data_IF_824756373659
#
_entry.id   IF_824756373659
#
_cell.length_a   1.000
_cell.length_b   1.000
_cell.length_c   1.000
_cell.angle_alpha   90.00
_cell.angle_beta   90.00
_cell.angle_gamma   90.00
#
_symmetry.space_group_name_H-M   'P 1'
#
loop_
_entity.id
_entity.type
_entity.pdbx_description
1 polymer ?
#
# COMPACT_ATOMS: atom_id res chain seq x y z
N UNK A 1 17.72 88.26 17.83
CA UNK A 1 18.72 89.26 17.45
C UNK A 1 17.95 90.24 16.63
N UNK A 2 17.56 91.64 17.34
CA UNK A 2 16.93 92.49 16.74
C UNK A 2 17.72 94.14 15.80
N UNK A 3 17.56 94.79 15.90
CA UNK A 3 18.32 96.18 15.45
C UNK A 3 17.92 96.35 13.48
N UNK A 4 17.64 97.36 13.66
CA UNK A 4 17.65 98.60 13.54
C UNK A 4 16.28 99.58 13.87
N UNK A 5 16.13 100.42 14.48
CA UNK A 5 15.56 101.70 14.17
C UNK A 5 15.82 102.51 14.32
N UNK A 6 16.51 103.44 13.64
CA UNK A 6 16.97 105.01 13.81
C UNK A 6 15.62 105.81 14.13
N UNK A 7 15.45 106.24 15.31
CA UNK A 7 14.93 107.95 15.74
C UNK A 7 15.55 108.87 15.00
N UNK A 8 14.64 110.59 15.06
CA UNK A 8 14.42 111.40 14.39
C UNK A 8 13.22 112.21 14.47
N UNK A 9 13.23 112.37 15.64
CA UNK A 9 11.85 113.14 17.05
C UNK A 9 12.32 114.52 16.11
N UNK A 10 11.64 115.41 17.13
CA UNK A 10 10.01 115.81 16.93
C UNK A 10 9.60 117.31 16.81
N UNK A 11 8.36 117.78 16.38
CA UNK A 11 7.66 118.95 16.95
C UNK A 11 5.83 118.50 16.93
N UNK A 12 5.37 118.94 18.09
CA UNK A 12 4.06 119.43 18.76
C UNK A 12 2.82 119.53 17.72
N UNK A 13 1.64 119.02 18.40
CA UNK A 13 0.54 119.44 18.84
C UNK A 13 -0.19 120.34 17.93
N UNK A 14 -1.68 119.52 17.65
CA UNK A 14 -2.80 119.77 18.20
C UNK A 14 -3.91 118.64 18.09
N UNK A 15 -4.67 118.29 18.89
CA UNK A 15 -6.03 117.88 19.06
C UNK A 15 -6.91 118.15 18.38
N UNK A 16 -7.83 117.86 17.15
CA UNK A 16 -9.74 118.26 16.79
C UNK A 16 -10.02 116.92 16.68
N UNK A 17 -11.23 116.76 17.11
CA UNK A 17 -11.72 115.71 16.92
C UNK A 17 -12.61 114.96 15.71
N UNK A 18 -12.65 113.67 15.96
CA UNK A 18 -13.85 112.59 14.72
C UNK A 18 -14.35 113.81 14.11
N UNK A 19 -14.70 113.93 12.79
CA UNK A 19 -15.52 114.53 12.28
C UNK A 19 -15.64 112.88 11.20
N UNK A 20 -16.99 112.52 10.88
CA UNK A 20 -17.02 112.08 9.59
C UNK A 20 -16.25 112.35 8.55
N UNK A 21 -15.23 111.65 8.28
CA UNK A 21 -14.05 111.79 7.20
C UNK A 21 -14.40 111.62 5.80
N UNK A 22 -15.15 112.93 5.10
CA UNK A 22 -15.70 112.98 3.91
C UNK A 22 -14.08 113.26 3.74
N UNK A 23 -13.48 112.33 2.55
CA UNK A 23 -12.47 112.20 1.55
C UNK A 23 -12.86 113.59 0.60
N UNK A 24 -12.44 114.51 0.19
CA UNK A 24 -12.89 115.26 -0.86
C UNK A 24 -11.86 114.67 -2.08
N UNK A 25 -12.65 113.66 -2.81
CA UNK A 25 -12.01 113.55 -4.13
C UNK A 25 -12.46 114.50 -5.48
N UNK A 26 -11.15 115.04 -6.09
CA UNK A 26 -11.48 115.28 -7.20
C UNK A 26 -12.76 114.73 -8.18
N UNK A 27 -13.81 115.21 -8.58
CA UNK A 27 -15.07 114.82 -9.63
C UNK A 27 -14.54 113.50 -10.54
N UNK A 28 -13.56 114.52 -11.51
CA UNK A 28 -12.29 113.64 -12.22
C UNK A 28 -12.13 112.29 -12.12
N UNK A 29 -11.31 111.84 -11.07
CA UNK A 29 -10.77 111.00 -10.68
C UNK A 29 -11.59 110.14 -9.98
N UNK A 30 -13.04 110.13 -9.16
CA UNK A 30 -14.17 109.34 -9.17
C UNK A 30 -14.52 108.75 -10.44
N UNK A 31 -14.55 109.73 -11.54
CA UNK A 31 -15.41 109.23 -12.80
C UNK A 31 -14.95 108.25 -13.46
N UNK A 32 -13.47 108.64 -13.30
CA UNK A 32 -12.57 107.89 -14.16
C UNK A 32 -12.26 106.71 -13.35
N UNK A 33 -12.29 105.86 -11.76
CA UNK A 33 -12.47 105.02 -11.07
C UNK A 33 -14.11 104.20 -11.38
N UNK A 34 -15.10 104.75 -11.89
CA UNK A 34 -16.56 104.59 -12.04
C UNK A 34 -16.20 103.89 -13.12
N UNK A 35 -15.62 104.61 -14.43
CA UNK A 35 -15.42 103.91 -15.77
C UNK A 35 -14.71 102.76 -16.01
N UNK A 36 -13.85 102.93 -14.84
CA UNK A 36 -12.51 101.54 -14.85
C UNK A 36 -13.24 100.09 -14.46
N UNK A 37 -13.81 100.93 -13.27
CA UNK A 37 -14.87 99.59 -12.59
C UNK A 37 -16.48 99.06 -13.41
N UNK A 38 -16.43 100.19 -14.58
CA UNK A 38 -17.57 99.41 -14.97
C UNK A 38 -17.21 99.01 -16.18
N UNK A 39 -16.53 99.20 -16.95
CA UNK A 39 -15.53 98.27 -18.17
C UNK A 39 -15.18 97.12 -17.82
N UNK A 40 -14.64 97.44 -16.29
CA UNK A 40 -14.16 95.41 -15.29
C UNK A 40 -15.47 94.63 -15.30
N UNK A 41 -16.61 95.81 -14.95
CA UNK A 41 -17.50 95.20 -14.79
C UNK A 41 -18.14 94.36 -16.25
N UNK A 42 -18.55 95.11 -17.35
CA UNK A 42 -18.79 94.85 -18.31
C UNK A 42 -17.89 93.57 -19.21
N UNK A 43 -16.50 93.49 -18.99
CA UNK A 43 -15.42 92.68 -19.64
C UNK A 43 -15.52 91.42 -19.08
N UNK A 44 -15.65 91.59 -18.10
CA UNK A 44 -15.02 90.49 -17.02
C UNK A 44 -15.61 88.71 -17.07
N UNK A 45 -17.22 89.63 -17.51
CA UNK A 45 -18.49 88.39 -18.17
C UNK A 45 -17.93 87.68 -19.29
N UNK A 46 -17.41 88.51 -20.09
CA UNK A 46 -17.24 88.35 -21.39
C UNK A 46 -15.96 87.15 -21.29
N UNK A 47 -14.78 87.60 -20.44
CA UNK A 47 -13.56 86.67 -20.50
C UNK A 47 -14.08 85.28 -19.75
N UNK A 48 -14.94 86.00 -18.59
CA UNK A 48 -15.32 84.82 -17.48
C UNK A 48 -16.42 83.94 -18.30
N UNK A 49 -16.47 83.36 -19.25
CA UNK A 49 -18.09 83.27 -19.58
C UNK A 49 -18.10 81.88 -19.09
N UNK A 50 -19.34 81.04 -19.41
CA UNK A 50 -20.18 80.15 -18.61
C UNK A 50 -19.19 78.45 -19.19
N UNK A 51 -19.22 78.93 -20.36
CA UNK A 51 -17.57 77.85 -20.91
C UNK A 51 -16.28 76.98 -20.27
N UNK A 52 -15.66 79.02 -19.54
CA UNK A 52 -14.49 78.78 -18.86
C UNK A 52 -14.50 77.95 -17.47
N UNK A 53 -15.58 78.59 -17.24
CA UNK A 53 -16.31 77.88 -16.02
C UNK A 53 -16.36 76.45 -15.42
N UNK A 54 -17.25 75.96 -16.85
CA UNK A 54 -17.51 74.72 -16.91
C UNK A 54 -16.04 73.62 -17.29
N UNK A 55 -15.25 74.45 -18.45
CA UNK A 55 -14.11 73.81 -18.48
C UNK A 55 -13.03 73.64 -17.37
N UNK A 56 -13.17 74.51 -16.14
CA UNK A 56 -12.44 73.95 -14.98
C UNK A 56 -12.98 73.33 -14.30
N UNK A 57 -14.68 73.01 -14.04
CA UNK A 57 -15.30 72.14 -13.72
C UNK A 57 -14.67 70.63 -13.68
N UNK A 58 -14.71 70.66 -15.02
CA UNK A 58 -14.31 69.38 -16.35
C UNK A 58 -13.02 68.95 -15.78
N UNK A 59 -12.00 70.03 -15.63
CA UNK A 59 -10.65 69.73 -15.64
C UNK A 59 -10.49 69.47 -14.46
N UNK A 60 -11.42 70.18 -13.16
CA UNK A 60 -11.45 69.65 -11.94
C UNK A 60 -12.02 68.11 -11.58
N UNK A 61 -12.53 67.20 -12.26
CA UNK A 61 -13.06 66.32 -12.18
C UNK A 61 -11.95 64.83 -13.00
N UNK A 62 -11.57 65.49 -14.03
CA UNK A 62 -10.31 65.07 -14.75
C UNK A 62 -9.19 64.80 -13.99
N UNK A 63 -8.71 65.75 -13.01
CA UNK A 63 -7.65 65.75 -12.22
C UNK A 63 -7.81 64.79 -11.09
N UNK A 64 -8.91 65.33 -10.39
CA UNK A 64 -9.37 63.47 -9.14
C UNK A 64 -9.41 62.57 -9.77
N UNK A 65 -9.81 62.29 -11.15
CA UNK A 65 -10.12 61.37 -11.85
C UNK A 65 -8.28 60.67 -11.76
N UNK A 66 -7.86 61.29 -12.21
CA UNK A 66 -6.45 61.01 -12.37
C UNK A 66 -5.82 60.44 -11.02
N UNK A 67 -5.54 61.11 -10.29
CA UNK A 67 -5.23 61.15 -8.82
C UNK A 67 -5.85 59.68 -8.65
N UNK A 68 -7.09 59.20 -8.66
CA UNK A 68 -7.92 58.33 -8.37
C UNK A 68 -7.26 56.62 -9.32
N UNK A 69 -6.78 57.07 -10.66
CA UNK A 69 -6.32 56.07 -11.29
C UNK A 69 -4.38 55.87 -10.96
N UNK A 70 -3.68 57.35 -10.65
CA UNK A 70 -2.13 56.76 -9.72
C UNK A 70 -2.19 55.28 -8.69
N UNK A 71 -3.47 55.70 -7.71
CA UNK A 71 -3.54 55.64 -6.70
C UNK A 71 -4.17 54.09 -6.98
N UNK A 72 -4.61 53.43 -7.72
CA UNK A 72 -5.15 52.43 -8.28
C UNK A 72 -3.84 51.72 -8.99
N UNK A 73 -3.42 52.54 -10.03
CA UNK A 73 -2.00 52.07 -10.43
C UNK A 73 -0.87 51.56 -9.69
N UNK A 74 -0.32 52.72 -8.79
CA UNK A 74 -0.06 51.94 -7.63
C UNK A 74 -0.14 50.88 -7.03
N UNK A 75 -1.16 50.42 -6.08
CA UNK A 75 -2.30 49.28 -5.53
C UNK A 75 -1.68 48.37 -6.47
N UNK A 76 -1.74 48.51 -7.91
CA UNK A 76 -1.83 47.25 -9.05
C UNK A 76 -0.28 46.64 -9.04
N UNK A 77 0.49 47.55 -8.76
CA UNK A 77 1.84 47.24 -9.07
C UNK A 77 2.72 46.37 -7.65
N UNK A 78 2.23 47.03 -6.20
CA UNK A 78 2.59 46.38 -5.75
C UNK A 78 2.34 44.73 -5.51
N UNK A 79 0.36 44.70 -6.23
CA UNK A 79 -0.08 43.63 -6.51
C UNK A 79 0.89 42.62 -7.17
N UNK A 80 1.06 43.43 -7.89
CA UNK A 80 1.82 42.41 -9.09
C UNK A 80 3.58 42.09 -8.38
N UNK A 81 4.41 42.77 -7.77
CA UNK A 81 5.45 42.59 -6.95
C UNK A 81 5.07 41.26 -6.16
N UNK A 82 4.27 41.56 -5.47
CA UNK A 82 3.59 40.05 -4.19
C UNK A 82 3.24 39.02 -4.51
N UNK A 83 2.21 38.62 -6.08
CA UNK A 83 2.39 37.99 -6.83
C UNK A 83 3.57 37.05 -7.47
N UNK A 84 4.62 38.08 -8.11
CA UNK A 84 5.79 37.62 -8.29
C UNK A 84 6.95 37.10 -7.39
N UNK A 85 6.94 37.67 -5.88
CA UNK A 85 7.32 36.71 -5.22
C UNK A 85 6.90 35.48 -4.11
N UNK A 86 5.81 35.39 -4.63
CA UNK A 86 4.80 34.48 -3.77
C UNK A 86 5.23 33.43 -5.25
N UNK A 87 5.13 33.85 -6.25
CA UNK A 87 5.36 32.71 -7.50
C UNK A 87 6.79 32.15 -7.67
N UNK A 88 8.03 33.20 -7.41
CA UNK A 88 9.43 32.75 -7.25
C UNK A 88 9.36 31.42 -5.90
N UNK A 89 8.88 32.14 -5.10
CA UNK A 89 9.01 30.97 -3.52
C UNK A 89 8.05 29.88 -3.96
N UNK A 90 7.20 29.48 -4.76
CA UNK A 90 6.79 28.25 -4.95
C UNK A 90 7.29 27.72 -6.19
N UNK A 91 8.12 28.22 -6.89
CA UNK A 91 8.50 27.56 -7.80
C UNK A 91 9.80 27.02 -7.47
N UNK A 92 10.62 27.82 -6.24
CA UNK A 92 11.67 27.13 -5.69
C UNK A 92 11.45 26.34 -4.87
N UNK A 93 10.41 26.20 -4.02
CA UNK A 93 9.87 25.00 -3.43
C UNK A 93 9.74 23.91 -4.20
N UNK A 94 9.19 24.09 -5.21
CA UNK A 94 8.62 22.68 -5.93
C UNK A 94 10.08 22.03 -6.77
N UNK A 95 10.93 23.12 -7.21
CA UNK A 95 11.95 22.61 -7.71
C UNK A 95 12.59 21.97 -6.62
N UNK A 96 12.72 22.32 -5.25
CA UNK A 96 13.19 21.24 -4.31
C UNK A 96 12.69 20.45 -3.80
N UNK A 97 11.35 20.49 -4.45
CA UNK A 97 10.51 18.72 -3.80
C UNK A 97 10.69 17.87 -5.18
N UNK A 98 10.87 18.48 -5.98
CA UNK A 98 11.42 17.75 -7.37
C UNK A 98 12.80 16.63 -7.32
N UNK A 99 13.36 17.12 -6.80
CA UNK A 99 14.93 16.91 -6.10
C UNK A 99 14.86 15.65 -4.74
N UNK A 100 14.11 16.37 -3.91
CA UNK A 100 13.63 15.17 -2.64
C UNK A 100 13.28 14.25 -3.64
N UNK A 101 12.35 14.20 -4.14
CA UNK A 101 11.44 12.51 -4.70
C UNK A 101 12.24 12.25 -5.59
N UNK A 102 13.20 12.80 -6.57
CA UNK A 102 13.78 11.85 -6.95
C UNK A 102 15.10 11.03 -6.52
N UNK A 103 15.66 11.65 -5.11
CA UNK A 103 16.48 11.26 -4.51
C UNK A 103 16.07 10.23 -3.53
N UNK A 104 14.89 10.32 -3.00
CA UNK A 104 14.18 9.29 -2.76
C UNK A 104 13.59 8.03 -3.45
N UNK A 105 12.64 8.31 -4.76
CA UNK A 105 12.91 7.42 -5.81
C UNK A 105 14.22 6.06 -5.86
N UNK A 106 15.11 7.11 -5.71
CA UNK A 106 17.04 6.27 -6.35
C UNK A 106 16.80 5.33 -5.00
N UNK A 107 16.90 5.81 -4.00
CA UNK A 107 17.07 4.66 -2.30
C UNK A 107 16.37 4.03 -2.47
N UNK A 108 15.00 4.45 -2.76
CA UNK A 108 13.96 3.13 -3.44
C UNK A 108 14.04 1.66 -3.84
N UNK A 109 14.51 2.51 -5.20
CA UNK A 109 14.89 1.43 -6.52
C UNK A 109 16.24 0.59 -5.88
N UNK A 110 17.29 1.11 -4.77
CA UNK A 110 18.58 0.46 -4.54
C UNK A 110 18.11 -0.37 -3.58
N UNK A 111 16.61 0.14 -2.61
CA UNK A 111 16.24 -0.45 -1.24
C UNK A 111 15.84 -2.25 -2.31
N UNK A 112 15.02 -1.99 -3.13
CA UNK A 112 14.23 -2.84 -3.89
C UNK A 112 14.88 -3.93 -4.72
N UNK A 113 15.83 -3.49 -5.15
CA UNK A 113 17.12 -4.85 -5.80
C UNK A 113 17.54 -5.51 -4.67
N UNK A 114 18.42 -4.77 -3.25
CA UNK A 114 19.05 -5.40 -2.47
C UNK A 114 17.60 -6.68 -2.00
N UNK A 115 16.89 -6.19 -1.86
CA UNK A 115 15.52 -7.31 -1.24
C UNK A 115 15.27 -8.33 -2.50
N UNK A 116 15.25 -7.73 -3.59
CA UNK A 116 15.37 -8.83 -4.78
C UNK A 116 16.19 -9.82 -4.47
N UNK A 117 17.82 -9.68 -4.19
CA UNK A 117 18.91 -10.45 -4.46
C UNK A 117 19.24 -11.13 -3.21
N UNK A 118 18.78 -10.30 -2.21
CA UNK A 118 18.60 -11.21 -0.53
C UNK A 118 17.45 -12.41 -0.78
N UNK A 119 16.10 -11.65 -1.71
CA UNK A 119 15.30 -13.02 -1.79
C UNK A 119 15.75 -14.16 -2.43
N UNK A 120 16.62 -13.81 -3.53
CA UNK A 120 16.53 -15.09 -4.65
C UNK A 120 18.11 -15.76 -3.44
N UNK A 121 19.27 -15.18 -3.15
CA UNK A 121 19.70 -15.58 -2.52
C UNK A 121 19.49 -16.61 -1.53
N UNK A 122 18.65 -15.85 -0.37
CA UNK A 122 18.26 -17.03 0.25
C UNK A 122 17.74 -17.95 0.01
N UNK A 123 16.51 -17.97 -0.86
CA UNK A 123 15.78 -19.21 -1.97
C UNK A 123 16.86 -19.75 -2.54
N UNK A 124 17.82 -19.55 -3.21
CA UNK A 124 18.76 -20.93 -3.78
C UNK A 124 20.02 -21.35 -2.94
N UNK A 125 20.23 -20.75 -1.66
CA UNK A 125 20.85 -21.22 -0.36
C UNK A 125 20.01 -22.25 0.14
N UNK A 126 18.22 -22.12 0.50
CA UNK A 126 17.64 -22.56 1.15
C UNK A 126 17.48 -23.92 0.11
N UNK A 127 17.41 -23.90 -0.94
CA UNK A 127 17.26 -25.29 -1.93
C UNK A 127 18.36 -25.86 -1.53
N UNK A 128 19.79 -25.44 -1.61
CA UNK A 128 20.69 -26.42 -1.64
C UNK A 128 20.43 -26.80 0.03
N UNK A 129 20.88 -25.97 0.88
CA UNK A 129 20.92 -26.93 2.21
C UNK A 129 19.67 -27.49 2.47
N UNK A 130 18.40 -27.01 1.88
CA UNK A 130 17.88 -28.17 2.58
C UNK A 130 17.68 -30.04 1.57
N UNK A 131 18.02 -29.34 0.51
CA UNK A 131 18.26 -30.66 -0.22
C UNK A 131 19.06 -31.48 0.53
N UNK A 132 20.54 -30.85 0.51
CA UNK A 132 21.31 -31.57 1.25
C UNK A 132 21.02 -32.73 2.54
N UNK A 133 19.90 -31.72 3.39
CA UNK A 133 19.46 -31.86 4.69
C UNK A 133 18.48 -33.01 4.51
N UNK A 134 17.53 -32.80 3.85
CA UNK A 134 16.52 -34.05 3.26
C UNK A 134 17.53 -35.07 2.94
N UNK A 135 18.70 -35.25 2.31
CA UNK A 135 19.69 -36.31 1.96
C UNK A 135 19.73 -36.84 2.92
N UNK A 136 20.45 -36.46 4.23
CA UNK A 136 21.18 -37.26 5.08
C UNK A 136 19.89 -37.17 6.39
N UNK A 137 18.49 -37.02 6.57
CA UNK A 137 17.57 -37.05 7.08
C UNK A 137 16.71 -38.39 7.18
N UNK A 138 17.23 -39.46 6.07
CA UNK A 138 17.26 -40.92 5.92
C UNK A 138 17.84 -41.74 7.28
N UNK A 139 18.63 -41.19 7.69
CA UNK A 139 19.46 -41.72 9.33
C UNK A 139 18.86 -41.12 10.42
N UNK A 140 18.19 -42.48 11.24
CA UNK A 140 17.36 -41.82 13.05
C UNK A 140 18.73 -41.36 13.76
N UNK A 141 19.57 -41.43 13.49
CA UNK A 141 20.32 -40.92 14.42
C UNK A 141 20.41 -39.07 14.15
N UNK A 142 20.76 -39.07 12.91
CA UNK A 142 20.21 -37.42 12.41
C UNK A 142 18.63 -36.76 12.68
N UNK A 143 18.19 -37.73 12.29
CA UNK A 143 16.48 -37.49 13.31
C UNK A 143 16.54 -37.03 14.38
N UNK A 144 17.08 -37.82 15.36
CA UNK A 144 17.10 -38.02 16.97
C UNK A 144 18.08 -36.73 17.46
N UNK A 145 18.94 -35.64 16.57
CA UNK A 145 20.05 -34.93 16.68
C UNK A 145 18.86 -33.53 16.28
N UNK A 146 18.67 -33.72 15.18
CA UNK A 146 17.70 -32.61 14.97
C UNK A 146 15.89 -31.99 15.72
N UNK A 147 15.52 -33.02 16.19
CA UNK A 147 14.52 -32.79 17.11
C UNK A 147 15.13 -32.95 18.68
N UNK A 148 16.06 -33.04 18.98
CA UNK A 148 16.94 -32.80 20.19
C UNK A 148 17.69 -31.54 20.22
N UNK A 149 17.54 -30.96 18.95
CA UNK A 149 18.08 -29.43 19.41
C UNK A 149 17.51 -28.10 19.40
N UNK A 150 17.66 -27.08 20.10
CA UNK A 150 17.00 -25.79 20.37
C UNK A 150 16.67 -25.11 19.20
N UNK A 151 16.96 -25.11 17.99
CA UNK A 151 16.14 -24.74 17.02
C UNK A 151 15.18 -25.41 16.15
N UNK A 152 14.85 -26.81 16.18
CA UNK A 152 13.86 -27.63 16.34
C UNK A 152 12.60 -26.72 15.99
N UNK A 153 12.11 -26.27 16.94
CA UNK A 153 10.68 -25.27 16.72
C UNK A 153 10.62 -24.25 15.38
N UNK A 154 12.07 -23.36 15.84
CA UNK A 154 12.14 -22.57 14.64
C UNK A 154 12.04 -23.22 13.75
N UNK A 155 12.65 -23.53 13.08
CA UNK A 155 12.92 -24.67 12.02
C UNK A 155 11.10 -25.27 11.24
N UNK A 156 10.79 -25.71 11.81
CA UNK A 156 9.48 -26.11 11.73
C UNK A 156 8.55 -25.48 11.54
N UNK A 157 8.34 -23.88 12.35
CA UNK A 157 7.76 -22.91 12.02
C UNK A 157 7.81 -22.10 10.79
N UNK A 158 9.41 -22.07 10.67
CA UNK A 158 9.83 -21.52 9.28
C UNK A 158 9.28 -22.35 8.22
N UNK A 159 9.45 -23.93 8.17
CA UNK A 159 8.85 -24.53 7.30
C UNK A 159 7.75 -24.25 6.96
N UNK A 160 6.59 -24.43 7.92
CA UNK A 160 5.07 -24.16 7.93
C UNK A 160 4.51 -23.22 7.39
N UNK A 161 5.60 -21.87 7.64
CA UNK A 161 5.42 -20.23 6.81
C UNK A 161 5.29 -20.72 5.73
N UNK A 162 6.61 -21.04 5.16
CA UNK A 162 7.09 -20.86 4.06
C UNK A 162 6.26 -21.52 3.12
N UNK A 163 5.76 -22.88 3.39
CA UNK A 163 5.16 -23.46 2.43
C UNK A 163 3.66 -23.13 2.39
N UNK A 164 3.33 -22.66 3.63
CA UNK A 164 1.87 -21.91 3.30
C UNK A 164 1.74 -20.43 2.88
N UNK A 165 2.81 -19.79 2.31
CA UNK A 165 3.44 -19.00 1.62
C UNK A 165 3.59 -19.02 0.18
N UNK A 166 4.44 -20.34 -0.11
CA UNK A 166 4.19 -20.80 -1.48
C UNK A 166 2.94 -21.56 -1.80
N UNK A 167 1.92 -21.60 -1.18
CA UNK A 167 0.75 -22.46 -1.30
C UNK A 167 -0.17 -21.28 -2.12
N UNK A 168 -0.13 -19.75 -1.52
CA UNK A 168 -1.06 -18.95 -1.60
C UNK A 168 -0.60 -17.84 -2.47
N UNK A 169 0.70 -18.16 -3.16
CA UNK A 169 1.59 -17.72 -4.60
C UNK A 169 0.88 -18.69 -5.57
N UNK A 170 0.35 -19.63 -5.36
CA UNK A 170 0.05 -20.61 -6.55
C UNK A 170 -1.60 -20.53 -6.88
N UNK A 171 -1.69 -18.92 -7.84
CA UNK A 171 -2.89 -18.25 -8.16
C UNK A 171 -3.05 -19.43 -9.45
N UNK A 172 -3.44 -20.46 -10.10
CA UNK A 172 -3.89 -21.14 -11.10
C UNK A 172 -2.90 -21.36 -12.06
N UNK A 173 -2.09 -20.80 -12.05
CA UNK A 173 -0.79 -20.35 -13.03
C UNK A 173 0.40 -21.69 -12.79
N UNK A 174 0.69 -22.35 -13.88
CA UNK A 174 1.44 -23.64 -13.69
C UNK A 174 2.65 -22.66 -13.56
N UNK A 175 3.18 -22.23 -12.48
CA UNK A 175 4.89 -21.73 -12.29
C UNK A 175 5.87 -23.30 -12.44
N UNK A 176 6.70 -22.92 -13.31
CA UNK A 176 8.25 -23.35 -13.84
C UNK A 176 8.61 -24.57 -12.99
N UNK A 177 8.37 -25.90 -13.09
CA UNK A 177 8.56 -26.70 -11.85
C UNK A 177 9.92 -26.65 -11.31
N UNK A 178 10.63 -26.19 -12.29
CA UNK A 178 12.56 -26.15 -11.93
C UNK A 178 13.14 -25.06 -11.35
N UNK A 179 12.08 -24.55 -10.80
CA UNK A 179 12.63 -23.21 -10.16
C UNK A 179 13.14 -23.79 -8.57
N UNK A 180 14.12 -22.34 -8.31
CA UNK A 180 14.74 -22.86 -7.18
C UNK A 180 14.09 -22.80 -5.64
N UNK A 181 12.55 -21.97 -5.97
CA UNK A 181 11.41 -21.78 -5.11
C UNK A 181 10.81 -23.17 -5.02
N UNK A 182 10.52 -23.80 -6.31
CA UNK A 182 10.02 -25.21 -5.74
C UNK A 182 10.52 -26.43 -5.18
N UNK A 183 11.98 -25.99 -5.48
CA UNK A 183 12.72 -27.04 -5.50
C UNK A 183 13.52 -27.28 -3.73
N UNK A 184 13.51 -25.70 -2.90
CA UNK A 184 13.81 -25.32 -1.51
C UNK A 184 12.23 -25.71 -1.24
N UNK A 185 10.87 -25.19 -1.11
CA UNK A 185 10.07 -25.89 -0.76
C UNK A 185 9.33 -27.41 -0.72
N UNK A 186 10.04 -28.21 -2.24
CA UNK A 186 9.89 -29.65 -1.64
C UNK A 186 10.80 -30.33 -0.58
N UNK A 187 12.63 -29.64 -0.99
CA UNK A 187 13.33 -30.31 -0.17
C UNK A 187 12.35 -30.33 1.66
N UNK A 188 11.96 -29.18 1.78
CA UNK A 188 11.71 -28.65 3.07
C UNK A 188 10.56 -29.51 3.32
N UNK A 189 9.66 -29.96 2.62
CA UNK A 189 8.50 -30.95 2.68
C UNK A 189 9.09 -32.71 2.94
N UNK A 190 10.26 -32.84 2.19
CA UNK A 190 10.92 -34.41 2.38
C UNK A 190 11.45 -34.46 3.22
N UNK A 191 12.16 -33.26 4.41
CA UNK A 191 12.76 -33.14 5.32
C UNK A 191 11.45 -33.23 6.22
N UNK A 192 10.84 -32.79 6.46
CA UNK A 192 9.79 -32.94 7.72
C UNK A 192 9.19 -33.87 7.20
N UNK A 193 8.92 -34.84 5.99
CA UNK A 193 8.26 -36.32 5.84
C UNK A 193 9.14 -37.10 6.42
N UNK A 194 10.64 -37.16 6.15
CA UNK A 194 11.11 -38.21 6.20
C UNK A 194 11.76 -37.94 7.96
N UNK A 195 11.39 -37.04 8.79
CA UNK A 195 11.05 -36.71 10.33
C UNK A 195 10.11 -37.60 11.08
N UNK A 196 8.95 -37.40 10.38
CA UNK A 196 7.41 -37.92 10.90
C UNK A 196 7.74 -39.09 10.52
N UNK A 197 8.03 -39.73 9.58
CA UNK A 197 8.68 -41.39 9.11
C UNK A 197 9.30 -42.33 10.35
N UNK A 198 10.51 -41.19 10.62
CA UNK A 198 11.50 -42.00 11.92
C UNK A 198 11.08 -41.87 12.99
N UNK A 199 10.04 -41.00 13.33
CA UNK A 199 9.80 -40.57 14.79
C UNK A 199 8.45 -40.56 15.27
N UNK A 200 8.19 -41.56 16.03
CA UNK A 200 6.84 -42.14 16.31
C UNK A 200 5.88 -40.87 16.83
N UNK A 201 6.72 -40.09 17.61
CA UNK A 201 6.51 -39.18 18.57
C UNK A 201 6.20 -37.81 17.86
N UNK A 202 6.24 -37.31 16.47
CA UNK A 202 6.14 -36.21 15.72
C UNK A 202 4.62 -35.95 15.22
N UNK A 203 3.55 -36.84 15.67
CA UNK A 203 2.44 -37.02 14.75
C UNK A 203 1.52 -35.56 14.75
N UNK A 204 2.08 -34.54 16.17
CA UNK A 204 1.05 -33.87 16.24
C UNK A 204 1.33 -32.37 15.79
N UNK A 205 2.55 -32.30 15.26
CA UNK A 205 2.69 -31.31 14.31
C UNK A 205 2.20 -31.19 12.52
N UNK A 206 1.88 -32.09 12.38
CA UNK A 206 1.18 -31.92 11.04
C UNK A 206 -0.26 -32.39 10.66
N UNK A 207 -0.94 -32.36 11.78
CA UNK A 207 -2.48 -32.21 11.96
C UNK A 207 -2.80 -30.81 11.69
N UNK A 208 -2.21 -29.55 11.99
CA UNK A 208 -2.43 -28.39 11.43
C UNK A 208 -1.65 -27.94 10.15
N UNK A 209 -0.56 -28.63 9.48
CA UNK A 209 -0.15 -28.87 8.35
C UNK A 209 -0.74 -29.28 7.24
N UNK A 210 -1.99 -28.85 7.27
CA UNK A 210 -3.15 -29.75 6.57
C UNK A 210 -3.82 -29.71 5.66
N UNK A 211 -2.93 -29.10 4.51
CA UNK A 211 -3.45 -28.41 3.34
C UNK A 211 -2.01 -28.39 2.10
N UNK A 212 -0.77 -29.09 2.55
CA UNK A 212 0.00 -29.03 1.03
C UNK A 212 -0.42 -30.10 0.08
N UNK A 213 -1.21 -29.92 -0.51
CA UNK A 213 -0.98 -30.93 -2.20
C UNK A 213 -1.16 -32.34 -2.45
N UNK A 214 -1.91 -32.76 -2.81
CA UNK A 214 -2.90 -34.32 -2.03
C UNK A 214 -1.70 -35.49 -2.82
N UNK A 215 -0.95 -34.92 -3.95
CA UNK A 215 0.51 -36.08 -3.79
C UNK A 215 1.64 -36.43 -3.03
N UNK A 216 2.22 -35.69 -2.46
CA UNK A 216 3.06 -35.54 -0.98
C UNK A 216 2.41 -35.98 0.22
N UNK A 217 0.98 -35.41 0.29
CA UNK A 217 0.02 -35.48 1.33
C UNK A 217 0.08 -36.86 1.61
N UNK A 218 -0.81 -37.48 0.53
CA UNK A 218 -0.95 -39.33 0.27
C UNK A 218 0.16 -40.01 0.80
N UNK A 219 1.05 -39.57 -0.21
CA UNK A 219 2.63 -40.53 -0.07
C UNK A 219 2.80 -40.02 1.44
N UNK A 220 2.76 -39.45 2.54
CA UNK A 220 2.92 -38.82 3.91
C UNK A 220 2.00 -39.82 4.74
N UNK A 221 0.88 -39.28 4.59
CA UNK A 221 -0.45 -40.02 5.37
C UNK A 221 -0.80 -41.59 4.74
N UNK A 222 0.35 -42.19 3.86
CA UNK A 222 0.63 -43.87 3.89
C UNK A 222 1.71 -43.84 4.52
N UNK A 223 2.92 -43.77 4.34
CA UNK A 223 3.92 -43.63 5.42
C UNK A 223 3.70 -43.51 6.63
N UNK A 224 2.91 -42.78 7.40
CA UNK A 224 2.54 -42.70 8.72
C UNK A 224 1.50 -44.05 9.03
N UNK A 225 0.65 -44.50 7.65
CA UNK A 225 -0.10 -45.15 8.08
C UNK A 225 0.32 -46.67 8.19
N UNK A 226 1.65 -46.88 7.47
CA UNK A 226 2.35 -47.96 8.03
C UNK A 226 3.01 -48.52 9.24
N UNK A 227 3.04 -47.12 10.45
CA UNK A 227 3.38 -47.24 11.87
C UNK A 227 2.07 -47.16 12.25
N UNK A 228 1.72 -48.26 13.06
CA UNK A 228 0.34 -48.61 13.96
C UNK A 228 0.16 -47.64 14.67
N UNK A 229 0.99 -46.58 15.60
CA UNK A 229 0.48 -45.90 16.25
C UNK A 229 -0.17 -44.41 15.58
N UNK A 230 0.55 -44.64 13.97
CA UNK A 230 0.40 -43.46 13.13
C UNK A 230 -0.88 -43.78 12.66
N UNK A 231 -1.47 -44.80 12.37
CA UNK A 231 -2.80 -45.27 11.79
C UNK A 231 -3.71 -45.26 12.63
N UNK A 232 -3.43 -45.57 13.74
CA UNK A 232 -4.73 -45.27 14.74
C UNK A 232 -4.73 -43.86 15.09
N UNK A 233 -4.42 -43.33 15.35
CA UNK A 233 -4.08 -41.65 15.02
C UNK A 233 -4.66 -41.09 14.05
N UNK A 234 -4.37 -41.42 12.90
CA UNK A 234 -5.01 -40.55 12.17
C UNK A 234 -6.24 -41.24 11.54
N UNK A 235 -6.61 -42.65 11.87
CA UNK A 235 -8.31 -42.97 11.79
C UNK A 235 -8.90 -42.21 12.70
N UNK A 236 -9.02 -42.10 13.75
CA UNK A 236 -9.74 -41.31 14.82
C UNK A 236 -9.94 -39.76 14.51
N UNK A 237 -9.21 -39.34 13.93
CA UNK A 237 -9.78 -38.23 12.92
C UNK A 237 -11.17 -38.49 11.94
N UNK A 238 -12.60 -37.88 13.13
CA UNK A 238 -13.60 -37.79 12.16
C UNK A 238 -13.54 -37.71 10.75
N UNK A 239 -12.94 -36.77 10.15
CA UNK A 239 -13.07 -36.35 8.31
C UNK A 239 -11.76 -36.89 7.58
N UNK A 240 -11.44 -38.28 8.49
CA UNK A 240 -10.25 -38.84 7.82
C UNK A 240 -10.58 -39.94 6.47
N UNK A 241 -11.97 -40.86 6.62
CA UNK A 241 -12.19 -41.59 6.10
C UNK A 241 -13.22 -40.95 5.15
N UNK A 242 -14.25 -39.61 4.88
CA UNK A 242 -15.03 -38.90 3.81
C UNK A 242 -13.43 -38.34 3.37
N UNK A 243 -12.61 -38.21 4.06
CA UNK A 243 -11.50 -37.23 2.70
C UNK A 243 -11.17 -38.34 2.01
N UNK A 244 -10.74 -39.39 2.22
CA UNK A 244 -10.32 -40.78 1.63
C UNK A 244 -11.66 -40.90 0.39
N UNK A 245 -12.53 -40.67 0.14
CA UNK A 245 -13.76 -41.35 -0.32
C UNK A 245 -13.88 -40.19 -1.46
N UNK A 246 -13.60 -38.70 -0.96
CA UNK A 246 -13.44 -37.42 -1.66
C UNK A 246 -12.17 -37.38 -2.93
N UNK A 247 -11.34 -37.89 -2.25
CA UNK A 247 -9.99 -38.13 -2.94
C UNK A 247 -9.82 -39.39 -3.81
N UNK A 248 -10.79 -40.31 -4.10
CA UNK A 248 -10.81 -41.57 -5.00
C UNK A 248 -11.38 -40.75 -5.74
N UNK A 249 -12.51 -39.66 -6.60
CA UNK A 249 -12.93 -39.25 -7.05
C UNK A 249 -11.96 -38.61 -8.07
N UNK A 250 -10.32 -38.23 -7.90
CA UNK A 250 -9.80 -37.07 -8.23
C UNK A 250 -9.12 -37.73 -9.67
N UNK A 251 -9.19 -37.41 -10.78
CA UNK A 251 -8.71 -37.80 -12.22
C UNK A 251 -7.30 -38.45 -11.96
N UNK A 252 -6.51 -37.59 -11.23
CA UNK A 252 -5.33 -38.70 -10.71
C UNK A 252 -5.04 -40.12 -10.41
N UNK A 253 -4.29 -40.79 -11.21
CA UNK A 253 -4.05 -42.41 -11.35
C UNK A 253 -3.57 -42.67 -9.79
N UNK A 254 -1.75 -41.60 -9.66
CA UNK A 254 -1.44 -41.72 -8.42
C UNK A 254 -2.03 -41.47 -7.37
N UNK A 255 -3.06 -40.40 -7.07
CA UNK A 255 -3.67 -39.90 -5.98
C UNK A 255 -4.45 -41.04 -5.79
N UNK A 256 -5.35 -41.55 -6.53
CA UNK A 256 -6.49 -42.73 -6.34
C UNK A 256 -5.18 -44.19 -6.05
N UNK A 257 -3.97 -44.31 -6.54
CA UNK A 257 -3.27 -45.34 -5.64
C UNK A 257 -3.15 -45.13 -4.63
N UNK A 258 -2.34 -44.06 -3.92
CA UNK A 258 -2.63 -43.77 -2.69
C UNK A 258 -3.01 -44.06 -1.60
N UNK A 259 -4.70 -43.44 -2.44
CA UNK A 259 -5.70 -43.99 -1.03
C UNK A 259 -6.17 -45.29 -1.31
N UNK A 260 -6.07 -45.55 -2.14
CA UNK A 260 -6.46 -47.75 -2.12
C UNK A 260 -5.24 -47.80 -0.85
N UNK A 261 -4.53 -47.71 -1.38
CA UNK A 261 -3.40 -48.31 0.09
C UNK A 261 -3.60 -47.66 1.52
N UNK A 262 -3.90 -46.66 1.41
CA UNK A 262 -4.21 -45.80 2.82
C UNK A 262 -5.53 -46.40 3.32
N UNK A 263 -6.56 -47.16 2.43
CA UNK A 263 -7.67 -47.70 2.71
C UNK A 263 -7.17 -49.08 3.16
N UNK A 264 -6.46 -49.84 2.22
CA UNK A 264 -6.01 -51.45 2.81
C UNK A 264 -5.43 -51.27 4.18
N UNK A 265 -4.39 -49.96 4.42
CA UNK A 265 -3.86 -50.23 6.11
C UNK A 265 -4.70 -49.75 7.04
N UNK A 266 -6.22 -49.25 6.76
CA UNK A 266 -7.07 -49.25 7.41
C UNK A 266 -7.69 -50.51 7.66
N UNK A 267 -7.84 -51.53 6.63
CA UNK A 267 -8.84 -52.51 6.40
C UNK A 267 -8.23 -53.63 7.20
N UNK A 268 -6.92 -53.64 6.69
CA UNK A 268 -6.12 -54.46 7.06
C UNK A 268 -5.53 -54.56 8.69
N UNK A 269 -5.73 -53.64 9.29
CA UNK A 269 -5.37 -53.42 10.95
C UNK A 269 -6.74 -53.41 12.04
N UNK A 270 -6.98 -54.70 12.61
CA UNK A 270 -8.55 -55.37 13.17
C UNK A 270 -8.24 -54.16 14.10
N UNK A 271 -8.02 -53.66 15.18
CA UNK A 271 -8.90 -52.92 15.88
C UNK A 271 -8.95 -51.08 15.30
N UNK A 272 -8.14 -50.66 14.56
CA UNK A 272 -8.50 -49.92 13.36
C UNK A 272 -9.96 -49.63 12.88
N UNK A 273 -10.06 -50.90 12.11
CA UNK A 273 -11.39 -51.14 11.38
C UNK A 273 -12.41 -51.20 11.85
N UNK A 274 -12.13 -52.32 13.23
CA UNK A 274 -13.69 -52.56 13.87
C UNK A 274 -14.24 -50.92 14.80
N UNK A 275 -13.12 -49.79 14.62
CA UNK A 275 -14.16 -48.73 14.96
C UNK A 275 -14.53 -47.88 13.99
N UNK A 276 -13.73 -48.06 12.23
CA UNK A 276 -14.21 -47.63 11.14
C UNK A 276 -15.39 -48.22 10.88
N UNK A 277 -15.33 -49.59 11.04
CA UNK A 277 -16.53 -50.59 10.18
C UNK A 277 -17.65 -50.10 9.59
N UNK A 278 -18.77 -49.19 10.70
CA UNK A 278 -19.70 -48.78 10.30
C UNK A 278 -19.77 -47.70 9.56
N UNK A 279 -18.81 -47.00 9.27
CA UNK A 279 -18.27 -45.98 8.36
C UNK A 279 -18.27 -46.39 7.24
N UNK A 280 -17.37 -47.49 6.75
CA UNK A 280 -16.99 -48.35 5.97
C UNK A 280 -17.79 -48.85 4.95
N UNK A 281 -19.19 -49.43 5.98
CA UNK A 281 -20.37 -50.11 5.59
C UNK A 281 -21.22 -49.08 4.67
N UNK A 282 -21.00 -48.11 5.09
CA UNK A 282 -21.98 -46.92 5.05
C UNK A 282 -22.07 -45.92 3.81
N UNK A 283 -20.28 -45.60 3.66
CA UNK A 283 -19.92 -45.09 2.59
C UNK A 283 -19.16 -45.10 1.73
N UNK A 284 -18.64 -46.71 1.85
CA UNK A 284 -17.36 -47.17 0.68
C UNK A 284 -17.56 -46.62 -0.87
N UNK A 285 -17.24 -46.35 -1.63
CA UNK A 285 -17.40 -46.01 -2.96
C UNK A 285 -17.16 -47.61 -3.78
N UNK A 286 -17.83 -48.24 -3.50
CA UNK A 286 -17.94 -49.57 -4.10
C UNK A 286 -17.36 -49.72 -5.74
N UNK A 287 -18.56 -48.81 -6.03
CA UNK A 287 -18.38 -48.65 -7.93
C UNK A 287 -17.59 -47.94 -8.62
N UNK A 288 -16.31 -47.31 -7.72
CA UNK A 288 -15.44 -46.77 -7.84
C UNK A 288 -14.24 -47.31 -7.82
N UNK A 289 -13.96 -47.81 -6.81
CA UNK A 289 -13.15 -49.17 -6.29
C UNK A 289 -13.20 -50.31 -7.72
N UNK A 290 -14.45 -50.46 -8.11
CA UNK A 290 -14.43 -51.81 -8.96
C UNK A 290 -14.08 -51.26 -10.57
N UNK A 291 -14.56 -50.23 -10.67
CA UNK A 291 -14.01 -49.27 -11.98
C UNK A 291 -12.62 -49.34 -11.94
N UNK A 292 -11.59 -48.95 -10.67
CA UNK A 292 -10.44 -48.84 -11.18
C UNK A 292 -9.61 -50.43 -10.93
N UNK A 293 -10.24 -51.54 -10.60
CA UNK A 293 -9.70 -52.99 -10.65
C UNK A 293 -9.89 -53.16 -12.43
N UNK A 294 -10.23 -52.26 -12.99
CA UNK A 294 -10.36 -52.78 -14.72
C UNK A 294 -9.64 -51.35 -15.33
N UNK A 295 -8.87 -50.67 -14.22
CA UNK A 295 -8.27 -49.22 -15.16
C UNK A 295 -6.67 -50.17 -15.95
N UNK A 296 -6.75 -49.12 -17.39
CA UNK A 296 -5.22 -49.37 -17.79
C UNK A 296 -4.15 -49.16 -16.95
N UNK A 297 -3.83 -48.19 -16.09
CA UNK A 297 -2.98 -48.33 -14.46
C UNK A 297 -3.05 -49.35 -14.21
N UNK A 298 -1.53 -50.55 -14.66
CA UNK A 298 -1.28 -52.01 -13.93
C UNK A 298 -0.98 -51.65 -12.17
N UNK A 299 -0.39 -50.78 -12.14
CA UNK A 299 -0.55 -50.52 -10.20
C UNK A 299 -2.00 -50.17 -10.06
N UNK A 300 -2.68 -48.99 -10.48
CA UNK A 300 -4.17 -48.93 -9.62
C UNK A 300 -4.60 -50.11 -9.47
N UNK A 301 -5.42 -50.92 -10.99
CA UNK A 301 -5.74 -52.76 -11.06
C UNK A 301 -5.33 -53.19 -9.79
N UNK A 302 -3.47 -53.72 -9.70
CA UNK A 302 -3.50 -54.76 -8.71
C UNK A 302 -4.12 -54.22 -7.35
N UNK A 303 -3.77 -52.60 -6.91
CA UNK A 303 -4.11 -51.98 -5.68
C UNK A 303 -5.74 -52.22 -5.13
N UNK A 304 -6.19 -52.30 -6.11
CA UNK A 304 -8.12 -52.28 -6.53
C UNK A 304 -8.29 -53.55 -5.68
N UNK A 305 -7.59 -54.53 -6.44
CA UNK A 305 -8.23 -55.71 -6.89
C UNK A 305 -7.57 -56.71 -5.17
N UNK A 306 -6.69 -56.00 -5.02
CA UNK A 306 -5.73 -56.36 -3.37
C UNK A 306 -7.15 -56.02 -2.73
N UNK A 307 -7.70 -55.08 -2.29
CA UNK A 307 -8.33 -54.20 -1.61
C UNK A 307 -9.48 -54.80 -1.52
N UNK A 308 -9.97 -55.10 -3.03
CA UNK A 308 -11.60 -56.04 -2.73
C UNK A 308 -11.30 -57.25 -2.78
N UNK A 309 -10.67 -58.30 -2.77
CA UNK A 309 -10.05 -59.36 -2.10
C UNK A 309 -10.05 -59.43 -0.52
N UNK A 310 -9.51 -58.04 0.27
CA UNK A 310 -9.02 -58.34 1.46
C UNK A 310 -10.78 -58.09 2.42
N UNK A 311 -11.60 -56.86 1.80
CA UNK A 311 -12.62 -56.67 2.09
C UNK A 311 -14.04 -57.98 2.08
N UNK A 312 -13.41 -58.83 1.01
CA UNK A 312 -14.54 -59.74 0.80
C UNK A 312 -13.61 -61.10 2.14
N UNK A 313 -12.72 -60.91 2.28
CA UNK A 313 -12.16 -62.09 3.49
C UNK A 313 -12.84 -61.22 4.88
N UNK A 314 -12.97 -60.15 4.83
CA UNK A 314 -13.38 -59.87 6.27
C UNK A 314 -14.74 -59.55 5.98
N UNK A 315 -15.82 -59.68 5.13
CA UNK A 315 -17.13 -60.17 5.05
C UNK A 315 -17.43 -61.61 5.18
N UNK A 316 -16.39 -62.35 5.47
CA UNK A 316 -16.75 -63.85 5.20
C UNK A 316 -15.99 -64.24 7.32
N UNK A 317 -15.42 -63.26 7.67
CA UNK A 317 -15.26 -63.03 9.02
C UNK A 317 -15.93 -62.33 10.28
N UNK A 318 -16.92 -62.15 9.48
CA UNK A 318 -17.84 -61.21 10.52
C UNK A 318 -19.38 -62.29 10.69
#
# INVERSE_FOLDING_TARGET
>A
GPVERVEGSPSASACRGTKEEFVKVRKKDLERLTTEVMQIRDFLPRILNGEVLESFQKLKIVEKNLERKEQELEQLKMDCEHFKARLETVQADSIRDKKEKLALRQQLNEAKQQLLQQAEYCTEMGAAACTLLWGVSSSEEVVKAILGGDKALKFFSITGQTMESFVKSLDGDIKELDSAENQFVFALAGIVTTIACGSSSFLLTFQHLFLLHFRLMLMSLYNVSINLKGLKYISESPGFIPLLWWLLSDPDAEVCLHVLRLVQSVVLEPEVFSKSASEFRSSLPLQRILAMSKSRNPRLQTAAQELLEDLRTLQHNV
#
